data_IF_734492068991
#
_entry.id   IF_734492068991
#
_cell.length_a   1.000
_cell.length_b   1.000
_cell.length_c   1.000
_cell.angle_alpha   90.00
_cell.angle_beta   90.00
_cell.angle_gamma   90.00
#
_symmetry.space_group_name_H-M   'P 1'
#
loop_
_entity.id
_entity.type
_entity.pdbx_description
1 polymer ?
#
# COMPACT_ATOMS: atom_id res chain seq x y z
N UNK A 1 74.98 -0.38 29.21
CA UNK A 1 74.91 -0.16 28.39
C UNK A 1 73.72 -1.54 27.57
N UNK A 2 72.63 -1.32 27.25
CA UNK A 2 72.53 0.00 26.57
C UNK A 2 70.50 0.19 27.00
N UNK A 3 70.14 1.05 26.96
CA UNK A 3 68.58 1.56 27.25
C UNK A 3 67.65 1.43 26.25
N UNK A 4 66.18 1.14 26.58
CA UNK A 4 64.73 1.51 26.16
C UNK A 4 64.62 2.29 24.73
N UNK A 5 64.12 2.42 23.75
CA UNK A 5 62.73 2.91 23.88
C UNK A 5 61.50 2.18 23.45
N UNK A 6 60.33 1.98 24.14
CA UNK A 6 59.08 3.00 24.60
C UNK A 6 58.61 3.75 23.40
N UNK A 7 57.58 3.15 22.99
CA UNK A 7 56.93 4.61 22.04
C UNK A 7 55.00 3.76 22.16
N UNK A 8 54.22 4.23 23.18
CA UNK A 8 52.98 5.21 23.45
C UNK A 8 52.36 4.13 22.22
N UNK A 9 50.78 3.69 22.98
CA UNK A 9 49.75 3.66 22.43
C UNK A 9 48.96 4.05 20.71
N UNK A 10 48.01 3.34 20.99
CA UNK A 10 46.54 3.66 20.00
C UNK A 10 45.43 3.11 20.82
N UNK A 11 44.57 3.87 20.44
CA UNK A 11 43.09 2.74 21.26
C UNK A 11 41.94 4.04 20.60
N UNK A 12 41.00 3.44 20.56
CA UNK A 12 40.36 2.80 20.01
C UNK A 12 39.10 3.26 18.96
N UNK A 13 39.01 2.98 17.82
CA UNK A 13 37.77 3.09 16.83
C UNK A 13 36.77 2.70 16.86
N UNK A 14 36.21 3.48 17.80
CA UNK A 14 34.55 3.66 17.81
C UNK A 14 32.97 4.08 16.16
N UNK A 15 32.58 3.21 16.07
CA UNK A 15 31.87 3.29 15.08
C UNK A 15 30.51 4.33 15.57
N UNK A 16 30.89 5.75 14.69
CA UNK A 16 29.90 6.88 14.99
C UNK A 16 28.86 6.55 14.88
N UNK A 17 27.96 6.92 15.76
CA UNK A 17 25.57 6.64 15.09
C UNK A 17 25.88 7.75 14.39
N UNK A 18 25.31 8.07 13.28
CA UNK A 18 25.01 9.57 12.48
C UNK A 18 23.32 9.27 12.53
N UNK A 19 23.11 10.31 13.09
CA UNK A 19 21.41 10.37 13.61
C UNK A 19 20.96 11.57 12.56
N UNK A 20 20.16 11.78 11.68
CA UNK A 20 18.71 12.49 11.34
C UNK A 20 19.55 13.47 10.59
N UNK A 21 18.73 13.28 9.51
CA UNK A 21 18.82 14.89 8.55
C UNK A 21 17.73 14.81 7.35
N UNK A 22 16.46 16.21 8.01
CA UNK A 22 15.42 16.61 7.06
C UNK A 22 15.59 17.50 6.36
N UNK A 23 15.52 17.27 5.05
CA UNK A 23 15.18 19.05 3.53
C UNK A 23 14.42 18.21 2.74
N UNK A 24 13.62 18.83 1.47
CA UNK A 24 13.21 19.96 1.93
C UNK A 24 13.25 20.28 0.47
N UNK A 25 12.43 20.48 -0.32
CA UNK A 25 12.30 21.67 -1.48
C UNK A 25 13.57 21.82 -2.59
N UNK A 26 12.88 21.98 -3.74
CA UNK A 26 13.53 22.47 -5.26
C UNK A 26 12.36 21.98 -6.12
N UNK A 27 11.74 22.74 -7.00
CA UNK A 27 10.65 23.11 -7.81
C UNK A 27 11.45 23.62 -9.22
N UNK A 28 10.85 22.89 -10.26
CA UNK A 28 11.07 23.67 -11.39
C UNK A 28 9.94 23.70 -12.19
N UNK A 29 9.29 24.54 -12.70
CA UNK A 29 8.20 24.75 -13.94
C UNK A 29 9.21 24.71 -15.19
N UNK A 30 8.33 24.48 -16.68
CA UNK A 30 7.43 24.94 -16.83
C UNK A 30 7.07 23.62 -18.50
N UNK A 31 6.66 23.80 -19.26
CA UNK A 31 5.04 24.54 -19.33
C UNK A 31 4.28 23.09 -20.39
N UNK A 32 2.95 23.62 -20.54
CA UNK A 32 1.77 23.81 -21.94
C UNK A 32 1.81 22.44 -22.71
N UNK A 33 0.66 21.77 -22.15
CA UNK A 33 -0.01 20.85 -23.43
C UNK A 33 -1.59 20.82 -23.07
N UNK A 34 -2.34 22.04 -23.51
CA UNK A 34 -3.68 21.81 -23.31
C UNK A 34 -4.50 21.37 -24.11
N UNK A 35 -4.95 20.13 -23.51
CA UNK A 35 -5.90 19.23 -24.45
C UNK A 35 -7.01 19.17 -24.02
N UNK A 36 -7.76 19.80 -24.77
CA UNK A 36 -9.61 20.72 -23.85
C UNK A 36 -10.01 20.06 -23.21
N UNK A 37 -9.98 20.23 -22.06
CA UNK A 37 -11.36 20.27 -21.18
C UNK A 37 -12.60 19.90 -21.52
N UNK A 38 -13.44 18.75 -22.08
CA UNK A 38 -14.52 18.74 -22.19
C UNK A 38 -15.54 19.61 -21.26
N UNK A 39 -16.40 20.78 -21.73
CA UNK A 39 -17.03 21.38 -20.73
C UNK A 39 -18.37 19.69 -20.05
N UNK A 40 -18.42 19.97 -19.01
CA UNK A 40 -19.43 19.01 -18.86
C UNK A 40 -20.61 19.59 -18.80
N UNK A 41 -21.48 19.27 -19.18
CA UNK A 41 -22.94 19.63 -19.48
C UNK A 41 -23.93 20.02 -18.04
N UNK A 42 -24.46 20.36 -18.15
CA UNK A 42 -25.37 21.05 -16.61
C UNK A 42 -26.04 19.35 -15.98
N UNK A 43 -25.45 19.53 -14.53
CA UNK A 43 -25.86 18.40 -14.42
C UNK A 43 -27.16 18.00 -13.89
N UNK A 44 -27.98 17.78 -14.52
CA UNK A 44 -28.88 16.92 -14.46
C UNK A 44 -28.40 15.35 -13.84
N UNK A 45 -29.14 15.24 -12.25
CA UNK A 45 -28.53 14.55 -11.65
C UNK A 45 -28.34 13.37 -11.85
N UNK A 46 -26.84 12.68 -12.30
CA UNK A 46 -26.38 11.87 -12.99
C UNK A 46 -26.58 10.44 -12.07
N UNK A 47 -27.14 10.70 -10.56
CA UNK A 47 -27.33 10.05 -9.44
C UNK A 47 -28.81 9.39 -10.21
N UNK A 48 -29.71 10.20 -9.91
CA UNK A 48 -31.17 9.78 -10.46
C UNK A 48 -31.74 9.47 -11.94
N UNK A 49 -30.32 9.79 -12.72
CA UNK A 49 -30.69 8.90 -14.31
C UNK A 49 -29.87 7.84 -13.90
N UNK A 50 -29.00 7.52 -13.40
CA UNK A 50 -28.55 5.81 -13.25
C UNK A 50 -29.31 5.10 -12.14
N UNK A 51 -29.96 5.89 -10.99
CA UNK A 51 -30.42 5.25 -10.08
C UNK A 51 -32.23 4.67 -10.63
N UNK A 52 -32.61 5.60 -11.73
CA UNK A 52 -33.70 5.34 -11.71
C UNK A 52 -34.60 5.25 -10.73
N UNK A 53 -35.30 6.20 -9.84
CA UNK A 53 -36.00 6.05 -8.60
C UNK A 53 -35.23 5.07 -7.83
N UNK A 54 -34.37 4.74 -7.78
CA UNK A 54 -33.64 3.79 -6.72
C UNK A 54 -33.23 4.89 -5.43
N UNK A 55 -33.58 5.57 -5.63
CA UNK A 55 -32.90 7.31 -4.43
C UNK A 55 -33.06 7.05 -3.59
N UNK A 56 -34.41 6.56 -3.49
CA UNK A 56 -35.16 6.11 -1.92
C UNK A 56 -34.90 4.72 -1.10
N UNK A 57 -34.25 4.08 -1.81
CA UNK A 57 -33.77 3.27 -1.17
C UNK A 57 -32.60 3.31 -0.21
N UNK A 58 -31.62 4.52 -0.28
CA UNK A 58 -30.67 4.94 0.21
C UNK A 58 -30.77 5.92 0.71
N UNK A 59 -29.35 6.11 1.85
CA UNK A 59 -29.40 7.31 2.63
C UNK A 59 -28.45 8.30 2.14
N UNK A 60 -28.66 9.77 2.93
CA UNK A 60 -27.90 10.73 2.10
C UNK A 60 -26.13 10.60 1.88
N UNK A 61 -25.49 9.61 2.86
CA UNK A 61 -24.07 9.22 3.02
C UNK A 61 -24.32 8.22 1.85
N UNK A 62 -25.16 7.15 1.85
CA UNK A 62 -24.63 6.68 0.31
C UNK A 62 -24.80 7.67 -0.80
N UNK A 63 -25.52 7.66 -1.13
CA UNK A 63 -25.91 8.97 -2.39
C UNK A 63 -24.76 9.73 -2.46
N UNK A 64 -24.12 9.93 -1.49
CA UNK A 64 -22.59 11.25 -1.71
C UNK A 64 -21.79 9.96 -2.04
N UNK A 65 -21.55 8.78 -1.74
CA UNK A 65 -20.67 7.36 -2.13
C UNK A 65 -20.80 7.13 -3.22
N UNK A 66 -22.23 6.93 -3.74
CA UNK A 66 -22.78 6.69 -5.39
C UNK A 66 -22.33 7.56 -6.29
N UNK A 67 -22.65 8.92 -5.90
CA UNK A 67 -21.73 10.36 -6.60
C UNK A 67 -20.47 10.24 -6.88
N UNK A 68 -20.14 9.98 -5.50
CA UNK A 68 -18.32 10.03 -5.99
C UNK A 68 -18.42 8.56 -6.91
N UNK A 69 -18.41 7.55 -6.80
CA UNK A 69 -18.75 6.47 -7.90
C UNK A 69 -18.68 7.07 -9.10
N UNK A 70 -19.99 7.21 -9.49
CA UNK A 70 -19.91 8.07 -10.97
C UNK A 70 -19.16 9.06 -11.33
N UNK A 71 -18.89 10.13 -10.77
CA UNK A 71 -17.17 11.05 -11.00
C UNK A 71 -16.16 10.31 -11.08
N UNK A 72 -16.23 8.64 -10.81
CA UNK A 72 -14.61 8.41 -10.88
C UNK A 72 -15.22 7.09 -12.02
N UNK A 73 -16.27 7.07 -12.79
CA UNK A 73 -16.98 6.67 -13.87
C UNK A 73 -17.25 4.79 -13.71
N UNK A 74 -17.82 4.78 -12.61
CA UNK A 74 -18.00 3.61 -12.28
C UNK A 74 -19.74 3.28 -12.30
N UNK A 75 -20.23 4.24 -12.97
CA UNK A 75 -21.73 3.99 -13.25
C UNK A 75 -22.58 2.08 -13.93
N UNK A 76 -21.66 1.70 -14.37
CA UNK A 76 -21.77 0.16 -14.61
C UNK A 76 -22.09 -0.86 -13.96
N UNK A 77 -21.78 -0.21 -12.30
CA UNK A 77 -22.06 -1.11 -11.39
C UNK A 77 -23.81 -0.74 -10.75
N UNK A 78 -24.37 0.24 -11.22
CA UNK A 78 -25.74 0.61 -10.90
C UNK A 78 -26.45 0.72 -12.32
N UNK A 79 -25.98 0.18 -13.46
CA UNK A 79 -26.63 0.45 -15.21
C UNK A 79 -27.76 -0.52 -15.10
N UNK A 80 -27.46 -1.87 -14.68
CA UNK A 80 -28.13 -3.09 -14.62
C UNK A 80 -29.75 -3.05 -13.55
N UNK A 81 -29.64 -1.65 -12.50
CA UNK A 81 -30.51 -1.69 -11.47
C UNK A 81 -32.01 -1.79 -11.76
N UNK A 82 -32.93 -2.60 -11.92
CA UNK A 82 -34.33 -2.81 -11.91
C UNK A 82 -35.29 -1.92 -11.18
N UNK A 83 -36.51 -1.83 -11.51
CA UNK A 83 -36.95 -0.52 -10.89
C UNK A 83 -37.35 -0.94 -9.33
N UNK A 84 -37.45 -0.05 -8.62
CA UNK A 84 -38.09 0.09 -6.86
C UNK A 84 -38.86 -1.31 -6.52
N UNK A 85 -38.58 -1.79 -5.58
CA UNK A 85 -40.05 -2.40 -5.13
C UNK A 85 -38.98 -4.11 -6.08
N UNK A 86 -38.39 -4.55 -6.75
CA UNK A 86 -37.57 -5.42 -7.59
C UNK A 86 -35.96 -5.52 -6.78
N UNK A 87 -35.97 -6.62 -6.16
CA UNK A 87 -34.74 -6.94 -6.22
C UNK A 87 -33.82 -5.78 -5.11
N UNK A 88 -34.71 -5.38 -4.01
CA UNK A 88 -33.98 -4.07 -3.39
C UNK A 88 -33.64 -4.21 -2.30
N UNK A 89 -33.47 -5.43 -1.59
CA UNK A 89 -32.56 -6.40 -0.75
C UNK A 89 -30.85 -6.68 -1.55
N UNK A 90 -30.86 -6.81 -2.78
CA UNK A 90 -29.53 -6.88 -3.26
C UNK A 90 -28.97 -5.23 -3.40
N UNK A 91 -29.79 -4.87 -3.79
CA UNK A 91 -29.28 -3.23 -4.21
C UNK A 91 -29.10 -2.78 -2.82
N UNK A 92 -29.44 -3.08 -1.31
CA UNK A 92 -29.46 -2.57 -0.14
C UNK A 92 -27.74 -3.05 0.33
N UNK A 93 -27.77 -5.08 0.01
CA UNK A 93 -26.57 -5.19 0.74
C UNK A 93 -25.22 -5.12 -0.39
N UNK A 94 -25.07 -4.66 -1.66
CA UNK A 94 -24.55 -3.91 -2.69
C UNK A 94 -23.48 -3.07 -2.19
N UNK A 95 -24.66 -2.14 -1.82
CA UNK A 95 -24.50 -0.47 -1.20
C UNK A 95 -23.67 -0.67 0.17
N UNK A 96 -24.37 -1.59 0.91
CA UNK A 96 -23.51 -1.78 2.25
C UNK A 96 -22.75 -2.57 2.27
N UNK A 97 -21.76 -3.17 1.31
CA UNK A 97 -20.39 -3.91 1.06
C UNK A 97 -19.72 -2.05 0.34
N UNK A 98 -20.36 -1.41 -0.83
CA UNK A 98 -19.41 -0.51 -1.18
C UNK A 98 -19.12 0.34 -0.06
N UNK A 99 -19.84 0.71 1.27
CA UNK A 99 -19.95 1.78 2.44
C UNK A 99 -18.50 0.99 3.07
N UNK A 100 -19.28 -0.31 2.98
CA UNK A 100 -17.81 -1.28 4.10
C UNK A 100 -16.30 -1.29 3.13
N UNK A 101 -16.46 -1.43 2.36
CA UNK A 101 -15.06 -1.50 1.42
C UNK A 101 -14.72 0.19 1.65
N UNK A 102 -15.20 0.92 1.42
CA UNK A 102 -15.15 2.51 1.73
C UNK A 102 -14.62 3.06 3.15
N UNK A 103 -15.01 2.16 3.92
CA UNK A 103 -14.33 2.53 4.99
C UNK A 103 -13.32 1.77 5.38
N UNK A 104 -12.95 0.46 4.77
CA UNK A 104 -11.80 -0.43 4.93
C UNK A 104 -10.52 0.49 4.06
N UNK A 105 -10.41 1.05 3.39
CA UNK A 105 -9.29 1.16 2.62
C UNK A 105 -9.09 3.06 2.71
N UNK A 106 -7.57 3.44 3.11
CA UNK A 106 -7.58 4.59 3.23
C UNK A 106 -7.30 5.61 2.14
N UNK A 107 -8.43 6.07 2.63
CA UNK A 107 -9.03 7.62 1.40
C UNK A 107 -10.28 6.89 0.78
N UNK A 108 -10.86 5.89 1.01
CA UNK A 108 -12.25 5.20 0.37
C UNK A 108 -11.56 4.90 -0.85
N UNK A 109 -13.11 4.34 -1.58
CA UNK A 109 -13.21 3.73 -3.10
C UNK A 109 -12.54 4.93 -3.93
N UNK A 110 -12.54 6.23 -3.67
CA UNK A 110 -12.29 6.63 -5.04
C UNK A 110 -10.73 6.95 -5.23
N UNK A 111 -10.00 6.96 -4.22
CA UNK A 111 -8.51 6.76 -3.81
C UNK A 111 -7.64 5.58 -4.10
N UNK A 112 -8.55 4.54 -3.38
CA UNK A 112 -8.67 3.36 -4.68
C UNK A 112 -8.52 3.04 -6.01
N UNK A 113 -9.57 3.26 -6.24
CA UNK A 113 -9.69 3.92 -8.32
C UNK A 113 -8.44 4.72 -8.56
N UNK A 114 -8.17 6.09 -8.11
CA UNK A 114 -7.31 6.56 -8.65
C UNK A 114 -6.28 6.03 -8.49
N UNK A 115 -5.29 5.68 -7.35
CA UNK A 115 -4.26 4.63 -7.39
C UNK A 115 -4.21 3.97 -8.40
N UNK A 116 -5.30 2.69 -8.56
CA UNK A 116 -5.53 1.79 -9.54
C UNK A 116 -4.86 2.39 -10.80
N UNK A 117 -5.78 3.61 -11.61
CA UNK A 117 -6.12 4.07 -12.63
C UNK A 117 -3.97 4.49 -12.81
N UNK A 118 -3.34 5.26 -11.74
CA UNK A 118 -1.95 5.56 -11.33
C UNK A 118 -0.97 4.16 -11.89
N UNK A 119 -1.19 3.14 -10.75
CA UNK A 119 -0.45 1.67 -11.35
C UNK A 119 -0.39 1.49 -12.48
N UNK A 120 -1.88 1.73 -12.75
CA UNK A 120 -2.03 1.18 -14.27
C UNK A 120 -1.08 1.66 -15.47
N UNK A 121 -1.32 3.18 -15.31
CA UNK A 121 -0.36 3.88 -16.24
C UNK A 121 0.86 4.04 -15.89
N UNK A 122 1.61 4.52 -14.78
CA UNK A 122 2.69 3.31 -13.97
C UNK A 122 3.30 2.20 -15.00
N UNK A 123 2.65 1.29 -14.85
CA UNK A 123 2.92 -0.93 -15.29
C UNK A 123 3.52 0.48 -16.95
N UNK A 124 2.27 0.60 -17.74
CA UNK A 124 2.50 0.54 -19.30
C UNK A 124 3.74 1.39 -19.77
N UNK A 125 4.23 3.14 -18.57
CA UNK A 125 5.10 3.19 -18.65
C UNK A 125 6.67 2.67 -18.42
N UNK A 126 6.76 1.68 -18.29
CA UNK A 126 7.59 0.48 -17.30
C UNK A 126 8.34 1.69 -16.22
N UNK A 127 7.82 2.26 -15.14
CA UNK A 127 8.40 3.19 -14.13
C UNK A 127 8.41 1.96 -13.07
N UNK A 128 9.67 1.81 -12.97
CA UNK A 128 9.83 1.03 -11.88
C UNK A 128 10.80 2.36 -10.55
N UNK A 129 9.94 2.25 -9.26
CA UNK A 129 10.19 2.57 -8.38
C UNK A 129 11.24 2.46 -7.33
N UNK A 130 12.08 1.32 -7.30
CA UNK A 130 13.59 0.67 -7.47
C UNK A 130 14.29 1.04 -8.39
N UNK A 131 14.78 1.71 -9.58
CA UNK A 131 15.24 2.05 -10.28
C UNK A 131 16.39 3.13 -9.90
N UNK A 132 17.63 2.53 -9.62
CA UNK A 132 18.85 2.83 -8.89
C UNK A 132 19.20 2.74 -7.66
N UNK A 133 18.14 1.36 -6.96
CA UNK A 133 18.58 0.46 -6.12
C UNK A 133 18.93 -0.67 -6.68
N UNK A 134 20.15 -1.31 -5.98
CA UNK A 134 20.93 -2.31 -6.31
C UNK A 134 20.46 -3.38 -5.07
N UNK A 135 19.38 -4.79 -4.92
CA UNK A 135 19.89 -5.22 -3.91
C UNK A 135 21.36 -6.09 -3.30
N UNK A 136 21.37 -5.59 -2.60
CA UNK A 136 23.24 -6.73 -1.91
C UNK A 136 22.26 -8.05 -0.89
N UNK A 137 22.96 -9.29 -1.65
CA UNK A 137 22.48 -10.47 -0.16
C UNK A 137 23.82 -10.15 0.63
N UNK A 138 23.43 -9.98 2.52
CA UNK A 138 24.12 -9.65 3.27
C UNK A 138 25.21 -11.40 3.43
N UNK A 139 26.32 -10.76 3.46
CA UNK A 139 27.09 -12.46 3.39
C UNK A 139 26.82 -12.98 5.03
N UNK A 140 26.60 -14.53 5.11
CA UNK A 140 26.26 -15.09 6.07
C UNK A 140 27.70 -15.74 6.77
N UNK A 141 27.53 -16.10 7.90
CA UNK A 141 28.93 -16.69 8.34
C UNK A 141 28.33 -18.06 8.87
N UNK A 142 29.19 -19.58 8.16
CA UNK A 142 28.91 -20.68 9.19
C UNK A 142 29.63 -20.76 10.43
N UNK A 143 28.92 -21.13 11.19
CA UNK A 143 29.15 -20.94 12.68
C UNK A 143 29.09 -22.20 13.07
N UNK A 144 30.44 -22.60 13.25
CA UNK A 144 30.44 -24.38 14.39
C UNK A 144 29.76 -24.44 15.68
N UNK A 145 29.04 -25.30 15.32
CA UNK A 145 27.97 -25.81 16.87
C UNK A 145 28.88 -25.95 17.90
N UNK A 146 28.69 -24.73 19.24
CA UNK A 146 29.29 -25.08 20.39
C UNK A 146 30.32 -24.21 20.37
N UNK A 147 31.06 -23.51 19.25
CA UNK A 147 32.08 -22.82 19.32
C UNK A 147 31.89 -21.54 20.16
N UNK A 148 32.45 -20.71 20.51
CA UNK A 148 32.35 -19.78 21.45
C UNK A 148 31.74 -18.47 20.67
N UNK A 149 32.01 -18.49 19.42
CA UNK A 149 31.19 -17.46 18.47
C UNK A 149 29.89 -18.04 17.92
N UNK A 150 29.65 -19.30 18.33
CA UNK A 150 28.44 -19.55 17.65
C UNK A 150 27.24 -18.95 19.58
N UNK A 151 27.95 -19.52 20.44
CA UNK A 151 27.08 -19.12 21.90
C UNK A 151 27.13 -17.79 22.10
N UNK A 152 28.23 -16.97 22.02
CA UNK A 152 28.12 -15.18 22.28
C UNK A 152 26.89 -14.47 20.94
N UNK A 153 26.37 -15.63 19.75
CA UNK A 153 25.47 -14.89 18.61
C UNK A 153 24.24 -15.51 19.00
N UNK A 154 24.42 -16.74 19.65
CA UNK A 154 22.45 -17.23 20.34
C UNK A 154 22.71 -16.59 21.27
N UNK A 155 23.33 -16.52 22.06
CA UNK A 155 22.95 -15.18 23.53
C UNK A 155 22.42 -14.06 23.16
N UNK A 156 22.99 -12.94 22.38
CA UNK A 156 22.51 -11.96 21.70
C UNK A 156 21.50 -12.24 21.35
N UNK A 157 21.06 -13.45 20.04
CA UNK A 157 19.82 -13.75 19.46
C UNK A 157 18.78 -14.00 19.99
N UNK A 158 18.70 -14.30 21.36
CA UNK A 158 17.61 -14.75 22.60
C UNK A 158 17.26 -13.39 22.75
N UNK A 159 18.39 -12.45 23.41
CA UNK A 159 18.18 -11.11 23.94
C UNK A 159 17.66 -10.49 23.01
N UNK A 160 17.45 -10.57 21.69
CA UNK A 160 16.81 -10.00 20.77
C UNK A 160 15.57 -10.32 20.49
N UNK A 161 15.17 -11.81 20.24
CA UNK A 161 13.95 -12.43 20.02
C UNK A 161 13.16 -12.27 21.15
N UNK A 162 13.42 -11.65 22.37
CA UNK A 162 12.90 -11.61 23.49
C UNK A 162 12.07 -10.20 23.22
N UNK A 163 12.37 -9.27 22.52
CA UNK A 163 11.52 -8.10 21.97
C UNK A 163 11.16 -7.99 20.75
N UNK A 164 10.97 -9.17 19.67
CA UNK A 164 11.01 -9.31 18.78
C UNK A 164 9.03 -9.71 18.24
N UNK A 165 8.82 -9.95 17.39
CA UNK A 165 7.49 -10.61 16.93
C UNK A 165 7.39 -11.09 15.68
N UNK A 166 6.77 -12.08 15.93
CA UNK A 166 7.43 -13.01 14.21
C UNK A 166 5.31 -12.98 13.84
N UNK A 167 5.52 -12.94 12.61
CA UNK A 167 3.89 -12.70 12.12
C UNK A 167 4.64 -13.97 10.54
N UNK A 168 3.65 -14.39 10.71
CA UNK A 168 3.39 -15.55 9.96
C UNK A 168 1.71 -15.10 8.41
N UNK A 169 2.55 -14.93 7.66
CA UNK A 169 1.83 -14.65 5.94
C UNK A 169 1.35 -16.02 5.47
N UNK A 170 0.25 -16.20 6.35
CA UNK A 170 -0.61 -17.61 5.56
C UNK A 170 -1.62 -17.31 4.88
N UNK A 171 -1.96 -16.62 3.96
CA UNK A 171 -2.85 -15.70 3.16
C UNK A 171 -3.62 -16.09 1.45
N UNK A 172 -2.36 -17.65 1.48
CA UNK A 172 -2.66 -17.89 0.12
C UNK A 172 -3.64 -19.57 0.34
N UNK A 173 -4.69 -19.60 -0.88
CA UNK A 173 -4.38 -20.78 -0.58
C UNK A 173 -4.04 -21.74 -1.18
N UNK A 174 -3.67 -22.95 -1.13
CA UNK A 174 -2.78 -24.20 -1.89
C UNK A 174 -2.77 -24.46 -3.20
N UNK A 175 -3.84 -24.08 -3.79
CA UNK A 175 -4.34 -24.45 -5.28
C UNK A 175 -3.36 -24.67 -6.90
N UNK A 176 -2.47 -23.85 -6.45
CA UNK A 176 -1.14 -24.36 -7.47
C UNK A 176 -0.32 -25.64 -6.87
N UNK A 177 -0.32 -26.25 -5.50
CA UNK A 177 -0.11 -27.24 -5.12
C UNK A 177 -0.62 -28.68 -5.42
N UNK A 178 -1.93 -28.48 -5.55
CA UNK A 178 -2.98 -29.51 -5.68
C UNK A 178 -4.24 -29.63 -4.72
N UNK A 179 -3.93 -28.89 -3.55
CA UNK A 179 -4.25 -28.79 -2.35
C UNK A 179 -5.73 -27.50 -1.86
N UNK A 180 -7.09 -28.08 -1.71
CA UNK A 180 -7.73 -27.00 -1.97
C UNK A 180 -7.91 -26.72 -0.10
N UNK A 181 -6.89 -26.53 0.57
CA UNK A 181 -7.22 -26.41 1.83
C UNK A 181 -5.71 -25.28 2.28
N UNK A 182 -5.82 -24.02 3.02
CA UNK A 182 -4.90 -23.68 4.05
C UNK A 182 -5.01 -24.64 5.60
N UNK A 183 -3.59 -24.77 5.81
CA UNK A 183 -2.94 -25.21 7.31
C UNK A 183 -2.06 -24.44 7.87
#
# INVERSE_FOLDING_TARGET
MQELPDHAADEPHAPTAHAAGAAAAGAAAAAGAAAAAAEAPPAVDAVAAVLKGNEALLTAKELELVRALLQEGQGHVFEAWPAPGTGDADKRRLVAQLVQLDASYHGGLTAYIGNAKELLRDSREGRNPFDGYTPSVPEGENLDFGSRRFLDLEEGGLAAAARAAFVLVAGGLGERLGYSAVH
#
